data_IF_431351378506
#
_entry.id   IF_431351378506
#
_cell.length_a   1.000
_cell.length_b   1.000
_cell.length_c   1.000
_cell.angle_alpha   90.00
_cell.angle_beta   90.00
_cell.angle_gamma   90.00
#
_symmetry.space_group_name_H-M   'P 1'
#
loop_
_entity.id
_entity.type
_entity.pdbx_description
1 polymer ?
#
# COMPACT_ATOMS: atom_id res chain seq x y z
N UNK A 1 -5.76 -3.63 28.40
CA UNK A 1 -5.01 -3.47 28.48
C UNK A 1 -3.77 -3.49 26.82
N UNK A 2 -5.34 -4.24 25.65
CA UNK A 2 -4.68 -4.49 24.14
C UNK A 2 -5.99 -4.37 23.52
N UNK A 3 -5.62 -2.93 23.20
CA UNK A 3 -6.30 -1.80 22.58
C UNK A 3 -5.75 -0.51 22.53
N UNK A 4 -4.27 -0.74 21.99
CA UNK A 4 -3.53 0.80 21.72
C UNK A 4 -2.51 -0.27 20.12
N UNK A 5 -2.86 0.60 19.51
CA UNK A 5 -2.72 0.30 17.70
C UNK A 5 -0.84 -0.45 18.28
N UNK A 6 -0.58 -1.73 17.49
CA UNK A 6 0.54 -2.46 17.77
C UNK A 6 1.87 -1.95 16.80
N UNK A 7 1.66 -1.03 16.36
CA UNK A 7 2.33 0.01 15.30
C UNK A 7 2.70 1.62 16.27
N UNK A 8 3.86 1.20 17.45
CA UNK A 8 3.74 2.51 17.78
C UNK A 8 5.85 2.69 17.68
N UNK A 9 5.91 4.07 17.25
CA UNK A 9 7.31 4.55 17.01
C UNK A 9 8.56 3.28 17.77
N UNK A 10 8.56 2.87 19.13
CA UNK A 10 8.67 2.01 20.15
C UNK A 10 9.34 0.92 19.34
N UNK A 11 7.88 0.15 18.67
CA UNK A 11 8.52 -1.19 17.86
C UNK A 11 8.91 -1.02 16.53
N UNK A 12 8.83 -0.57 15.73
CA UNK A 12 9.69 0.31 14.62
C UNK A 12 11.43 0.21 15.17
N UNK A 13 11.86 1.32 16.43
CA UNK A 13 12.87 1.34 16.96
C UNK A 13 13.88 0.11 17.56
N UNK A 14 12.55 -0.60 18.22
CA UNK A 14 13.28 -2.31 18.26
C UNK A 14 13.34 -2.88 17.42
N UNK A 15 12.72 -2.69 16.17
CA UNK A 15 13.00 -3.74 14.98
C UNK A 15 14.09 -2.91 14.68
N UNK A 16 14.72 -1.74 14.24
CA UNK A 16 15.95 -1.02 13.83
C UNK A 16 17.05 -1.30 14.52
N UNK A 17 16.85 -1.36 15.88
CA UNK A 17 17.93 -2.11 16.50
C UNK A 17 18.61 -3.54 16.36
N UNK A 18 17.14 -4.43 16.61
CA UNK A 18 17.66 -5.41 15.98
C UNK A 18 18.18 -5.96 14.72
N UNK A 19 17.63 -5.20 13.52
CA UNK A 19 18.32 -5.47 12.66
C UNK A 19 19.68 -4.94 12.41
N UNK A 20 19.70 -3.68 12.71
CA UNK A 20 21.78 -3.16 13.12
C UNK A 20 22.31 -4.34 13.55
N UNK A 21 21.74 -4.94 14.60
CA UNK A 21 22.30 -6.46 15.15
C UNK A 21 22.76 -7.39 14.62
N UNK A 22 21.81 -7.88 13.57
CA UNK A 22 22.00 -8.62 13.17
C UNK A 22 22.40 -8.93 11.70
N UNK A 23 22.33 -7.74 10.93
CA UNK A 23 22.81 -7.55 9.31
C UNK A 23 23.48 -6.16 9.20
N UNK A 24 24.56 -5.80 9.94
CA UNK A 24 24.79 -3.91 9.78
C UNK A 24 24.64 -3.86 8.33
N UNK A 25 25.18 -4.69 7.55
CA UNK A 25 25.55 -4.17 6.11
C UNK A 25 24.69 -3.93 5.30
N UNK A 26 23.58 -4.60 5.92
CA UNK A 26 21.95 -4.50 4.80
C UNK A 26 21.44 -2.44 5.30
N UNK A 27 22.11 -2.64 6.75
CA UNK A 27 21.52 -1.25 7.19
C UNK A 27 21.71 0.21 6.13
N UNK A 28 23.09 -0.20 5.55
CA UNK A 28 23.43 0.90 4.22
C UNK A 28 23.41 0.68 2.99
N UNK A 29 21.93 -0.40 2.95
CA UNK A 29 21.47 -0.71 1.58
C UNK A 29 20.33 0.21 1.36
N UNK A 30 19.97 0.86 0.33
CA UNK A 30 19.07 1.77 0.01
C UNK A 30 17.83 1.13 -0.07
N UNK A 31 17.72 0.03 0.09
CA UNK A 31 16.34 -0.87 0.08
C UNK A 31 15.95 -0.84 1.76
N UNK A 32 16.98 -1.11 2.49
CA UNK A 32 16.47 -1.06 4.05
C UNK A 32 15.95 0.38 4.15
N UNK A 33 16.43 1.76 3.84
CA UNK A 33 16.61 3.15 4.30
C UNK A 33 14.91 3.51 3.86
N UNK A 34 14.54 2.96 2.65
CA UNK A 34 13.65 3.45 1.53
C UNK A 34 12.27 2.83 2.36
N UNK A 35 12.57 1.33 2.83
CA UNK A 35 11.50 0.72 3.93
C UNK A 35 11.40 1.17 5.03
N UNK A 36 12.74 1.90 5.54
CA UNK A 36 12.24 1.90 6.95
C UNK A 36 11.81 3.49 7.54
N UNK A 37 12.00 4.42 6.35
CA UNK A 37 12.00 5.59 6.09
C UNK A 37 10.08 5.88 5.96
N UNK A 38 9.49 4.39 4.91
CA UNK A 38 8.02 4.33 4.47
C UNK A 38 7.51 4.00 5.88
N UNK A 39 7.95 3.24 6.76
CA UNK A 39 6.91 2.52 7.91
C UNK A 39 7.19 3.56 8.75
N UNK A 40 8.63 4.41 8.99
CA UNK A 40 8.57 5.73 9.96
C UNK A 40 7.84 6.41 9.56
N UNK A 41 7.28 7.42 8.25
CA UNK A 41 6.48 8.20 7.47
C UNK A 41 5.25 7.65 7.90
N UNK A 42 4.50 6.74 7.39
CA UNK A 42 3.23 5.94 7.49
C UNK A 42 2.98 5.84 9.65
N UNK A 43 4.14 5.28 10.20
CA UNK A 43 3.59 5.26 11.92
C UNK A 43 2.86 6.60 11.88
N UNK A 44 4.21 7.50 11.89
CA UNK A 44 4.24 8.86 12.36
C UNK A 44 2.70 9.46 11.94
N UNK A 45 2.06 9.73 10.23
CA UNK A 45 1.12 10.03 10.06
C UNK A 45 -0.30 9.77 11.04
N UNK A 46 -0.05 7.80 11.13
CA UNK A 46 -1.00 7.65 11.66
C UNK A 46 -1.41 7.96 13.05
N UNK A 47 -0.05 7.83 13.38
CA UNK A 47 -0.35 8.98 14.78
C UNK A 47 -0.96 10.04 15.31
N UNK A 48 -0.52 10.72 14.53
CA UNK A 48 -0.72 12.53 14.11
C UNK A 48 -2.28 12.56 13.41
N UNK A 49 -2.73 11.46 12.50
CA UNK A 49 -4.23 11.48 12.43
C UNK A 49 -5.17 10.66 13.56
N UNK A 50 -4.75 9.65 14.46
CA UNK A 50 -5.32 9.31 15.47
C UNK A 50 -5.70 10.70 16.31
N UNK A 51 -4.63 11.43 16.96
CA UNK A 51 -4.92 12.60 17.71
C UNK A 51 -5.16 13.49 16.79
N UNK A 52 -5.49 13.80 15.96
CA UNK A 52 -6.67 14.97 15.26
C UNK A 52 -7.78 14.19 15.53
N UNK A 53 -8.05 13.04 15.06
CA UNK A 53 -9.42 12.55 15.26
C UNK A 53 -10.02 12.39 16.49
N UNK A 54 -8.92 11.60 17.42
CA UNK A 54 -9.45 12.04 19.00
C UNK A 54 -10.29 13.22 19.32
N UNK A 55 -9.91 14.33 18.83
CA UNK A 55 -10.44 15.68 18.74
C UNK A 55 -12.28 15.89 18.56
N UNK A 56 -12.54 15.04 17.52
CA UNK A 56 -13.70 15.46 16.87
C UNK A 56 -14.35 14.12 17.24
N UNK A 57 -15.52 14.42 18.16
CA UNK A 57 -16.67 13.23 18.38
C UNK A 57 -17.07 12.85 17.42
N UNK A 58 -16.88 11.67 17.40
CA UNK A 58 -17.60 11.01 15.50
C UNK A 58 -18.84 10.72 16.19
N UNK A 59 -19.83 11.41 15.77
CA UNK A 59 -21.06 11.47 15.70
C UNK A 59 -21.51 9.74 15.02
N UNK A 60 -22.73 9.60 16.09
CA UNK A 60 -22.96 7.78 15.81
C UNK A 60 -23.39 7.70 14.53
N UNK A 61 -23.34 7.06 13.78
CA UNK A 61 -23.72 6.43 12.25
C UNK A 61 -24.93 5.90 12.53
N UNK A 62 -25.62 6.85 11.46
CA UNK A 62 -27.58 6.66 11.27
C UNK A 62 -27.73 5.26 10.80
N UNK A 63 -28.37 4.79 10.50
CA UNK A 63 -28.75 3.80 10.15
C UNK A 63 -29.15 3.59 8.89
N UNK A 64 -28.06 3.37 7.86
CA UNK A 64 -28.49 3.42 6.22
C UNK A 64 -27.93 1.78 6.00
N UNK A 65 -28.77 1.94 4.66
CA UNK A 65 -28.85 0.69 3.64
C UNK A 65 -27.62 -0.22 3.83
N UNK A 66 -27.05 -1.75 3.60
CA UNK A 66 -25.90 -2.45 3.34
C UNK A 66 -25.19 -1.83 2.32
N UNK A 67 -26.02 -1.79 1.40
CA UNK A 67 -25.66 -0.93 0.41
C UNK A 67 -24.76 0.22 0.51
N UNK A 68 -25.45 1.45 0.60
CA UNK A 68 -24.81 2.69 1.43
C UNK A 68 -23.31 2.17 2.73
N UNK A 69 -23.81 1.43 2.67
CA UNK A 69 -22.63 1.14 4.49
C UNK A 69 -21.63 0.09 3.40
N UNK A 70 -22.14 -0.46 2.49
CA UNK A 70 -20.61 -0.76 1.85
C UNK A 70 -19.98 -0.15 1.03
N UNK A 71 -20.66 1.00 0.68
CA UNK A 71 -19.88 2.13 -0.62
C UNK A 71 -19.06 2.92 0.01
N UNK A 72 -19.86 3.42 1.26
CA UNK A 72 -18.89 4.24 2.36
C UNK A 72 -17.43 3.60 2.46
N UNK A 73 -17.67 2.17 3.29
CA UNK A 73 -16.60 1.54 4.04
C UNK A 73 -15.63 1.03 2.46
N UNK A 74 -15.92 1.08 1.52
CA UNK A 74 -15.34 1.32 0.33
C UNK A 74 -14.49 2.48 -0.03
N UNK A 75 -15.00 3.67 -0.12
CA UNK A 75 -14.83 5.00 -0.29
C UNK A 75 -13.73 5.53 0.76
N UNK A 76 -14.31 4.95 1.92
CA UNK A 76 -13.22 5.47 2.96
C UNK A 76 -11.52 4.52 2.91
N UNK A 77 -12.11 2.97 2.56
CA UNK A 77 -11.21 2.54 2.36
C UNK A 77 -9.88 2.67 1.36
N UNK A 78 -10.76 3.31 0.35
CA UNK A 78 -9.86 3.26 -0.90
C UNK A 78 -8.84 5.24 -0.64
N UNK A 79 -10.05 6.19 0.18
CA UNK A 79 -9.07 7.10 0.49
C UNK A 79 -7.92 6.89 1.62
N UNK A 80 -7.95 5.79 2.40
CA UNK A 80 -7.15 5.79 3.61
C UNK A 80 -6.07 5.03 2.75
N UNK A 81 -6.04 3.93 1.89
CA UNK A 81 -5.29 3.69 1.11
C UNK A 81 -4.37 4.61 -0.04
N UNK A 82 -5.25 5.50 -0.28
CA UNK A 82 -4.70 6.88 -0.81
C UNK A 82 -3.52 7.69 -0.80
N UNK A 83 -4.20 8.00 0.66
CA UNK A 83 -3.22 8.69 1.95
C UNK A 83 -2.11 7.86 2.25
N UNK A 84 -2.02 6.51 2.45
CA UNK A 84 -1.00 5.77 2.95
C UNK A 84 -0.12 5.65 2.06
N UNK A 85 -0.80 5.39 0.72
CA UNK A 85 0.35 5.55 -0.43
C UNK A 85 1.23 6.89 -0.77
N UNK A 86 0.49 8.11 -0.59
CA UNK A 86 1.14 9.24 -0.80
C UNK A 86 2.27 9.61 0.09
N UNK A 87 1.95 9.07 1.48
CA UNK A 87 2.93 9.05 2.25
C UNK A 87 3.72 8.48 2.12
N UNK A 88 3.46 6.71 1.72
CA UNK A 88 4.84 6.47 1.86
C UNK A 88 5.72 6.42 0.25
N UNK A 89 5.13 6.88 -0.24
CA UNK A 89 5.24 6.95 -1.82
C UNK A 89 6.24 8.46 -1.51
N UNK A 90 5.79 9.60 -1.14
CA UNK A 90 6.77 10.84 -0.35
C UNK A 90 7.70 10.44 -0.07
N UNK A 91 7.50 9.74 0.71
CA UNK A 91 8.86 9.17 1.89
C UNK A 91 10.14 8.41 0.83
N UNK A 92 9.42 7.65 0.35
CA UNK A 92 10.23 6.43 -0.75
C UNK A 92 10.87 7.25 -1.96
N UNK A 93 10.31 8.33 -1.82
CA UNK A 93 10.89 9.04 -3.70
C UNK A 93 11.66 9.72 -2.93
N UNK A 94 12.12 10.51 -1.72
CA UNK A 94 12.91 11.20 -1.27
C UNK A 94 14.63 10.51 -1.59
N UNK A 95 14.75 9.40 -0.99
CA UNK A 95 15.63 8.25 -0.75
C UNK A 95 15.86 7.70 -2.43
N UNK A 96 14.70 7.44 -3.49
CA UNK A 96 14.73 7.39 -4.78
C UNK A 96 15.35 8.18 -5.62
N UNK A 97 15.31 9.85 -5.37
CA UNK A 97 15.79 10.87 -6.35
C UNK A 97 17.55 10.99 -5.53
N UNK A 98 18.00 10.29 -4.18
CA UNK A 98 19.12 10.94 -3.66
C UNK A 98 19.75 9.13 -4.32
N UNK A 99 19.56 8.25 -3.97
CA UNK A 99 20.00 6.75 -4.51
C UNK A 99 20.10 6.80 -6.12
N UNK A 100 19.28 6.92 -7.05
CA UNK A 100 19.10 6.22 -8.14
C UNK A 100 18.73 7.92 -9.13
N UNK A 101 18.34 8.89 -8.69
CA UNK A 101 18.47 9.84 -9.30
C UNK A 101 17.10 9.73 -10.21
N UNK A 102 16.07 9.20 -10.13
CA UNK A 102 14.90 9.02 -10.90
C UNK A 102 13.52 9.44 -9.98
N UNK A 103 12.95 9.91 -11.00
CA UNK A 103 11.77 10.43 -10.13
C UNK A 103 10.82 9.97 -10.83
N UNK A 104 9.80 9.66 -10.27
CA UNK A 104 8.23 8.80 -11.16
C UNK A 104 7.17 9.24 -10.03
N UNK A 105 6.87 11.06 -10.66
CA UNK A 105 5.56 11.55 -9.76
C UNK A 105 4.45 10.63 -10.01
N UNK A 106 4.55 9.97 -11.02
CA UNK A 106 3.04 9.31 -11.52
C UNK A 106 2.67 7.92 -11.26
N UNK A 107 4.04 7.46 -10.31
CA UNK A 107 4.27 6.01 -9.72
C UNK A 107 3.14 5.74 -8.29
N UNK A 108 2.65 6.71 -7.40
CA UNK A 108 1.43 6.96 -6.67
C UNK A 108 0.04 7.02 -7.21
N UNK A 109 -0.30 7.59 -8.54
CA UNK A 109 -1.10 7.18 -9.05
C UNK A 109 -1.71 5.88 -9.69
N UNK A 110 -0.61 5.14 -9.84
CA UNK A 110 0.03 3.60 -10.98
C UNK A 110 -0.74 3.22 -9.30
N UNK A 111 0.08 3.31 -8.17
CA UNK A 111 -0.24 2.24 -6.85
C UNK A 111 -1.56 2.19 -6.98
N UNK A 112 -1.92 3.36 -7.03
CA UNK A 112 -3.58 3.89 -6.22
C UNK A 112 -4.42 2.95 -6.98
N UNK A 113 -4.08 3.59 -8.50
CA UNK A 113 -5.14 2.76 -9.62
C UNK A 113 -5.02 0.85 -9.52
N UNK A 114 -3.94 0.38 -9.85
CA UNK A 114 -3.34 -0.72 -9.81
C UNK A 114 -3.87 -1.73 -8.96
N UNK A 115 -3.54 -0.92 -7.24
CA UNK A 115 -4.13 -1.21 -6.23
C UNK A 115 -5.49 -2.08 -5.82
N UNK A 116 -6.80 -1.60 -6.12
CA UNK A 116 -7.85 -2.31 -6.19
C UNK A 116 -7.76 -3.97 -6.50
N UNK A 117 -7.43 -3.55 -8.03
CA UNK A 117 -7.51 -4.58 -8.88
C UNK A 117 -6.14 -5.77 -8.54
N UNK A 118 -5.28 -5.07 -8.19
CA UNK A 118 -4.55 -6.46 -7.22
C UNK A 118 -5.15 -7.05 -6.20
N UNK A 119 -5.84 -6.54 -5.32
CA UNK A 119 -6.36 -6.82 -3.91
C UNK A 119 -7.80 -7.66 -4.26
N UNK A 120 -8.63 -6.58 -5.19
CA UNK A 120 -9.95 -7.79 -5.45
C UNK A 120 -10.30 -8.91 -5.95
N UNK A 121 -9.20 -8.86 -7.21
CA UNK A 121 -8.95 -9.67 -8.04
C UNK A 121 -7.93 -10.75 -8.05
N UNK A 122 -6.33 -10.00 -8.16
CA UNK A 122 -5.55 -10.71 -8.54
C UNK A 122 -4.69 -11.16 -7.50
N UNK A 123 -4.88 -11.02 -6.56
CA UNK A 123 -4.64 -11.92 -4.70
C UNK A 123 -5.57 -12.46 -4.61
N UNK A 124 -6.90 -12.61 -4.36
CA UNK A 124 -7.94 -13.52 -4.13
C UNK A 124 -7.91 -14.82 -4.82
N UNK A 125 -7.81 -14.56 -6.37
CA UNK A 125 -7.80 -15.71 -7.24
C UNK A 125 -6.64 -15.92 -7.30
N UNK A 126 -5.36 -15.25 -6.88
CA UNK A 126 -4.07 -16.49 -7.13
C UNK A 126 -4.11 -17.06 -5.74
N UNK A 127 -4.43 -17.13 -4.99
CA UNK A 127 -4.61 -17.81 -4.21
C UNK A 127 -5.53 -19.06 -3.64
N UNK A 128 -7.07 -18.45 -4.32
CA UNK A 128 -7.47 -19.76 -4.99
C UNK A 128 -7.44 -21.05 -6.30
N UNK A 129 -6.18 -20.39 -6.81
CA UNK A 129 -5.57 -21.37 -8.44
C UNK A 129 -4.81 -22.15 -7.26
N UNK A 130 -3.66 -21.26 -6.52
CA UNK A 130 -2.74 -22.12 -5.62
C UNK A 130 -3.72 -23.29 -4.88
N UNK A 131 -4.52 -23.00 -4.64
CA UNK A 131 -5.52 -24.38 -3.61
C UNK A 131 -6.31 -25.57 -4.26
N UNK A 132 -6.87 -24.81 -5.76
CA UNK A 132 -7.36 -25.53 -6.74
C UNK A 132 -6.20 -26.15 -7.38
N UNK A 133 -5.31 -26.07 -7.44
CA UNK A 133 -4.19 -26.72 -8.17
C UNK A 133 -3.89 -28.28 -7.95
N UNK A 134 -3.92 -28.45 -6.74
CA UNK A 134 -3.64 -30.24 -5.97
C UNK A 134 -5.42 -30.49 -6.65
N UNK A 135 -6.25 -30.19 -7.11
CA UNK A 135 -7.37 -30.60 -7.86
C UNK A 135 -7.38 -30.53 -9.06
N UNK A 136 -6.66 -29.78 -9.65
CA UNK A 136 -6.57 -29.64 -11.44
C UNK A 136 -7.84 -28.60 -12.16
N UNK A 137 -8.00 -28.38 -10.86
CA UNK A 137 -9.14 -26.86 -11.23
C UNK A 137 -8.95 -25.79 -11.25
N UNK A 138 -7.40 -25.41 -11.38
CA UNK A 138 -6.82 -24.08 -11.21
C UNK A 138 -6.98 -23.39 -12.40
N UNK A 139 -7.41 -23.56 -13.69
CA UNK A 139 -8.01 -22.93 -15.14
C UNK A 139 -8.91 -21.86 -14.56
N UNK A 140 -10.19 -21.63 -14.11
CA UNK A 140 -10.92 -20.67 -14.02
C UNK A 140 -10.58 -19.93 -13.59
N UNK A 141 -9.80 -19.94 -11.70
CA UNK A 141 -8.72 -19.02 -11.07
C UNK A 141 -7.50 -18.32 -11.72
N UNK A 142 -7.16 -18.99 -12.81
CA UNK A 142 -6.10 -18.46 -13.32
C UNK A 142 -6.55 -17.80 -14.59
N UNK A 143 -7.63 -17.79 -15.12
CA UNK A 143 -8.19 -17.11 -16.19
C UNK A 143 -8.78 -15.45 -15.73
N UNK A 144 -9.35 -15.10 -14.61
CA UNK A 144 -9.79 -14.55 -13.56
C UNK A 144 -8.78 -13.42 -13.24
N UNK A 145 -7.10 -14.19 -12.68
CA UNK A 145 -6.36 -13.71 -12.40
C UNK A 145 -5.68 -12.92 -13.78
N UNK A 146 -5.62 -13.82 -14.76
CA UNK A 146 -4.87 -13.12 -15.97
C UNK A 146 -6.15 -12.19 -16.14
N UNK A 147 -6.64 -11.73 -16.51
CA UNK A 147 -7.69 -10.28 -16.66
C UNK A 147 -7.26 -9.52 -15.76
N UNK A 148 -7.04 -9.90 -14.15
CA UNK A 148 -6.68 -8.67 -13.64
C UNK A 148 -5.58 -8.29 -13.67
N UNK A 149 -4.80 -9.03 -14.49
CA UNK A 149 -2.90 -8.95 -14.89
C UNK A 149 -3.06 -7.88 -15.86
N UNK A 150 -3.87 -8.00 -17.33
CA UNK A 150 -4.41 -7.29 -18.57
C UNK A 150 -4.61 -6.19 -18.13
N UNK A 151 -5.54 -5.84 -16.94
CA UNK A 151 -6.00 -4.66 -16.66
C UNK A 151 -4.91 -3.76 -16.03
N UNK A 152 -4.17 -4.05 -15.17
CA UNK A 152 -3.33 -3.96 -14.54
C UNK A 152 -2.18 -3.28 -15.76
N UNK A 153 -2.08 -4.08 -16.55
CA UNK A 153 -0.92 -3.63 -17.65
C UNK A 153 -1.14 -2.53 -18.91
N UNK A 154 -2.80 -2.89 -18.92
CA UNK A 154 -3.28 -1.53 -19.71
C UNK A 154 -3.35 0.29 -19.05
N UNK A 155 -3.53 -0.54 -17.39
CA UNK A 155 -3.62 0.67 -16.42
C UNK A 155 -1.94 1.15 -16.85
N UNK A 156 -0.85 0.70 -16.24
CA UNK A 156 0.44 0.97 -16.53
C UNK A 156 0.83 1.68 -17.55
N UNK A 157 0.73 0.92 -18.93
CA UNK A 157 0.84 1.61 -20.52
C UNK A 157 0.20 2.73 -20.44
N UNK A 158 -1.60 2.90 -20.21
CA UNK A 158 -1.95 3.99 -20.17
C UNK A 158 -1.06 4.80 -19.39
N UNK A 159 -0.30 5.15 -18.27
CA UNK A 159 0.06 5.26 -17.44
C UNK A 159 1.84 6.42 -17.49
N UNK A 160 2.08 5.30 -18.61
CA UNK A 160 3.26 5.16 -19.10
C UNK A 160 3.14 6.25 -20.43
N UNK A 161 2.31 6.06 -21.20
CA UNK A 161 1.85 7.66 -22.17
C UNK A 161 1.99 8.21 -21.95
N UNK A 162 1.28 8.65 -20.42
CA UNK A 162 0.85 10.47 -20.19
C UNK A 162 1.85 10.65 -19.23
N UNK A 163 2.99 9.85 -19.34
CA UNK A 163 3.93 10.73 -18.34
C UNK A 163 5.08 11.51 -19.05
N UNK A 164 5.08 12.77 -18.76
CA UNK A 164 5.91 13.64 -19.41
C UNK A 164 7.03 13.67 -19.32
N UNK A 165 7.58 12.58 -17.96
CA UNK A 165 8.88 12.78 -17.59
C UNK A 165 9.71 11.61 -17.75
N UNK A 166 9.71 10.51 -18.66
CA UNK A 166 11.04 9.80 -19.03
C UNK A 166 11.89 10.69 -19.60
N UNK A 167 12.33 11.62 -18.65
CA UNK A 167 13.23 12.40 -19.30
C UNK A 167 14.70 12.12 -18.00
N UNK A 168 14.97 10.72 -18.32
CA UNK A 168 16.52 10.53 -18.81
C UNK A 168 16.99 9.17 -19.73
#
# INVERSE_FOLDING_TARGET
LFDRAALTMRNLAISAIAVILVSPHEVVGPSFQMSFAATAALVGAYAGFADYRAGKTTAPPVKRSFLAFLSRKLAVGMGGAAVTSLIAGSATLLFAIWHFQRVSPLSLLANLAVMPIVSLIVMPFAVLSALAMPFGFDGPFLYVMGKGLTAMIAISAWISERSPVDAV
#
